data_IF_380902664807
#
_entry.id   IF_380902664807
#
_cell.length_a   1.000
_cell.length_b   1.000
_cell.length_c   1.000
_cell.angle_alpha   90.00
_cell.angle_beta   90.00
_cell.angle_gamma   90.00
#
_symmetry.space_group_name_H-M   'P 1'
#
loop_
_entity.id
_entity.type
_entity.pdbx_description
1 polymer ?
#
# COMPACT_ATOMS: atom_id res chain seq x y z
N UNK A 1 40.59 52.10 0.07
CA UNK A 1 39.02 52.34 -0.51
C UNK A 1 39.00 51.44 -1.52
N UNK A 2 38.19 50.13 -1.95
CA UNK A 2 38.30 49.63 -3.15
C UNK A 2 37.08 49.01 -3.16
N UNK A 3 36.11 49.29 -4.39
CA UNK A 3 34.68 49.14 -4.99
C UNK A 3 34.46 47.46 -5.37
N UNK A 4 33.77 46.84 -4.10
CA UNK A 4 33.45 45.35 -4.83
C UNK A 4 33.03 45.37 -5.80
N UNK A 5 32.90 44.61 -6.84
CA UNK A 5 31.89 44.21 -8.30
C UNK A 5 30.67 43.36 -8.00
N UNK A 6 29.51 43.79 -7.83
CA UNK A 6 28.37 42.54 -7.89
C UNK A 6 28.50 42.09 -8.96
N UNK A 7 28.74 40.78 -9.30
CA UNK A 7 28.10 39.97 -10.27
C UNK A 7 26.37 39.59 -10.45
N UNK A 8 25.69 39.91 -10.83
CA UNK A 8 24.84 39.20 -11.40
C UNK A 8 25.00 37.79 -11.26
N UNK A 9 23.31 36.77 -10.96
CA UNK A 9 23.64 35.90 -11.05
C UNK A 9 22.87 35.63 -12.77
N UNK A 10 23.12 34.06 -13.31
CA UNK A 10 22.56 33.82 -14.69
C UNK A 10 21.25 33.74 -14.46
N UNK A 11 20.56 34.09 -15.52
CA UNK A 11 18.73 33.97 -15.53
C UNK A 11 18.89 32.52 -15.93
N UNK A 12 17.79 31.74 -15.40
CA UNK A 12 17.53 30.18 -15.62
C UNK A 12 16.99 30.32 -17.08
N UNK A 13 17.15 29.41 -18.03
CA UNK A 13 16.39 28.99 -19.31
C UNK A 13 15.08 28.92 -19.59
N UNK A 14 14.40 29.31 -19.77
CA UNK A 14 12.92 29.44 -20.80
C UNK A 14 12.08 28.38 -21.23
N UNK A 15 13.05 27.49 -21.91
CA UNK A 15 12.73 26.72 -22.46
C UNK A 15 12.14 25.41 -22.00
N UNK A 16 12.21 24.98 -20.32
CA UNK A 16 11.70 24.04 -19.63
C UNK A 16 9.73 24.17 -19.31
N UNK A 17 9.40 25.31 -19.70
CA UNK A 17 7.93 25.10 -19.47
C UNK A 17 7.46 24.59 -20.36
N UNK A 18 7.95 24.19 -21.81
CA UNK A 18 6.78 23.40 -22.66
C UNK A 18 7.02 22.18 -23.22
N UNK A 19 7.38 21.08 -22.16
CA UNK A 19 7.45 19.85 -22.76
C UNK A 19 6.90 19.08 -21.53
N UNK A 20 5.94 19.60 -21.22
CA UNK A 20 5.08 18.70 -20.30
C UNK A 20 3.50 19.07 -20.72
N UNK A 21 3.12 19.38 -22.06
CA UNK A 21 2.15 19.45 -22.47
C UNK A 21 1.56 17.69 -23.23
N UNK A 22 0.35 17.29 -22.54
CA UNK A 22 -0.31 15.85 -23.34
C UNK A 22 -1.05 15.98 -24.32
N UNK A 23 -0.93 15.05 -25.60
CA UNK A 23 -2.37 15.12 -26.40
C UNK A 23 -3.37 14.23 -25.57
N UNK A 24 -4.49 14.22 -26.15
CA UNK A 24 -5.61 13.63 -25.87
C UNK A 24 -5.83 12.12 -25.80
N UNK A 25 -6.65 11.12 -25.12
CA UNK A 25 -6.89 9.79 -24.93
C UNK A 25 -8.07 9.08 -26.00
N UNK A 26 -7.34 7.90 -26.21
CA UNK A 26 -8.55 6.74 -26.63
C UNK A 26 -8.15 5.73 -26.12
N UNK A 27 -9.56 4.96 -26.21
CA UNK A 27 -9.68 4.09 -25.30
C UNK A 27 -10.20 2.55 -25.56
N UNK A 28 -10.35 1.63 -25.22
CA UNK A 28 -10.61 0.34 -25.31
C UNK A 28 -10.48 -1.03 -25.24
N UNK A 29 -10.29 -2.16 -24.68
CA UNK A 29 -9.84 -3.54 -25.42
C UNK A 29 -10.07 -4.79 -23.97
N UNK A 30 -11.59 -5.11 -23.61
CA UNK A 30 -11.99 -6.15 -22.81
C UNK A 30 -11.24 -7.55 -23.27
N UNK A 31 -10.94 -8.50 -22.12
CA UNK A 31 -11.53 -9.71 -22.51
C UNK A 31 -11.62 -10.75 -21.46
N UNK A 32 -12.37 -11.38 -21.47
CA UNK A 32 -12.35 -12.76 -19.96
C UNK A 32 -12.20 -14.13 -20.36
N UNK A 33 -11.41 -14.89 -19.91
CA UNK A 33 -11.52 -16.37 -19.56
C UNK A 33 -11.65 -17.00 -18.78
N UNK A 34 -12.01 -18.32 -19.08
CA UNK A 34 -12.73 -18.82 -17.89
C UNK A 34 -12.27 -20.54 -17.75
N UNK A 35 -12.60 -21.54 -16.66
CA UNK A 35 -13.17 -22.62 -16.44
C UNK A 35 -11.69 -23.35 -15.94
N UNK A 36 -11.88 -24.57 -15.06
CA UNK A 36 -11.51 -26.01 -15.16
C UNK A 36 -10.41 -25.91 -14.32
N UNK A 37 -10.47 -27.43 -13.18
CA UNK A 37 -11.59 -28.44 -13.01
C UNK A 37 -11.37 -29.55 -11.51
N UNK A 38 -12.12 -30.35 -11.30
CA UNK A 38 -12.53 -30.84 -10.12
C UNK A 38 -11.67 -31.96 -10.17
N UNK A 39 -11.38 -32.60 -8.73
CA UNK A 39 -10.96 -33.45 -7.92
C UNK A 39 -11.76 -34.29 -7.20
N UNK A 40 -12.03 -35.55 -7.53
CA UNK A 40 -12.56 -36.19 -5.87
C UNK A 40 -11.81 -36.56 -5.29
N UNK A 41 -12.22 -36.81 -3.69
CA UNK A 41 -12.36 -37.42 -2.59
C UNK A 41 -12.33 -38.97 -1.81
N UNK A 42 -12.12 -39.77 -2.05
CA UNK A 42 -12.61 -41.25 -1.86
C UNK A 42 -12.17 -41.66 -1.09
N UNK A 43 -13.25 -42.24 0.53
CA UNK A 43 -12.48 -43.03 2.03
C UNK A 43 -11.57 -44.24 1.68
N UNK A 44 -11.10 -44.79 2.26
CA UNK A 44 -10.24 -45.55 2.68
C UNK A 44 -10.70 -46.88 3.75
N UNK A 45 -11.17 -47.98 3.23
CA UNK A 45 -11.83 -49.14 4.39
C UNK A 45 -11.01 -49.65 4.78
N UNK A 46 -11.19 -50.71 5.74
CA UNK A 46 -10.17 -51.99 6.27
C UNK A 46 -9.26 -51.85 7.47
N UNK A 47 -8.90 -52.81 7.99
CA UNK A 47 -9.38 -54.31 8.64
C UNK A 47 -10.16 -54.43 9.85
N UNK A 48 -10.66 -56.08 9.69
CA UNK A 48 -11.56 -56.85 11.03
C UNK A 48 -10.32 -57.91 11.12
N UNK A 49 -10.35 -57.49 12.95
CA UNK A 49 -9.70 -58.98 13.32
C UNK A 49 -10.25 -58.87 14.61
N UNK A 50 -10.27 -60.56 14.71
CA UNK A 50 -10.44 -60.92 15.96
C UNK A 50 -9.08 -62.20 16.10
N UNK A 51 -9.18 -63.39 17.61
CA UNK A 51 -9.88 -63.75 18.15
C UNK A 51 -9.67 -63.40 19.56
N UNK A 52 -9.57 -64.46 21.22
CA UNK A 52 -9.80 -65.36 20.57
C UNK A 52 -10.71 -65.85 22.34
N UNK A 53 -11.16 -66.91 22.66
CA UNK A 53 -11.75 -67.28 23.84
C UNK A 53 -11.41 -67.57 25.24
N UNK A 54 -12.32 -67.80 26.13
CA UNK A 54 -11.70 -68.48 27.01
C UNK A 54 -12.19 -67.65 28.66
N UNK A 55 -12.41 -68.14 30.20
CA UNK A 55 -13.17 -68.95 29.98
C UNK A 55 -14.86 -68.71 31.20
N UNK A 56 -15.99 -69.60 30.85
CA UNK A 56 -17.16 -69.09 31.87
C UNK A 56 -16.58 -69.22 33.39
N UNK A 57 -17.21 -68.05 34.51
CA UNK A 57 -17.38 -68.42 35.34
C UNK A 57 -18.89 -67.57 36.14
N UNK A 58 -19.38 -68.76 36.29
CA UNK A 58 -20.72 -68.32 37.59
C UNK A 58 -21.38 -67.56 37.49
N UNK A 59 -22.71 -67.19 36.98
CA UNK A 59 -23.69 -66.23 37.12
C UNK A 59 -23.71 -66.28 38.93
N UNK A 60 -23.39 -65.07 39.35
CA UNK A 60 -24.29 -64.41 40.67
C UNK A 60 -25.28 -63.77 40.19
N UNK A 61 -26.40 -63.80 40.59
CA UNK A 61 -27.56 -63.55 40.43
C UNK A 61 -27.76 -61.57 40.67
N UNK A 62 -27.81 -61.02 39.44
CA UNK A 62 -28.27 -59.48 39.62
C UNK A 62 -27.50 -58.73 38.07
N UNK A 63 -28.70 -58.76 36.77
CA UNK A 63 -28.27 -57.39 36.40
C UNK A 63 -29.58 -57.27 35.39
N UNK A 64 -30.72 -57.36 35.40
CA UNK A 64 -32.07 -57.05 34.24
C UNK A 64 -32.24 -56.01 34.60
N UNK A 65 -32.54 -55.46 35.65
CA UNK A 65 -33.31 -54.16 35.73
C UNK A 65 -32.64 -52.87 34.89
N UNK A 66 -31.18 -52.88 35.39
CA UNK A 66 -30.32 -52.16 35.10
C UNK A 66 -30.51 -51.69 33.63
N UNK A 67 -30.00 -52.71 32.98
CA UNK A 67 -29.71 -52.85 31.20
C UNK A 67 -31.24 -52.42 30.61
N UNK A 68 -32.51 -52.88 31.35
CA UNK A 68 -33.33 -52.63 30.47
C UNK A 68 -34.07 -51.03 30.89
N UNK A 69 -33.64 -50.33 31.83
CA UNK A 69 -34.16 -48.55 32.16
C UNK A 69 -33.04 -47.72 32.04
N UNK A 70 -31.69 -48.23 31.92
CA UNK A 70 -30.46 -47.47 31.23
C UNK A 70 -30.66 -47.21 29.78
N UNK A 71 -30.94 -48.54 29.08
CA UNK A 71 -30.16 -48.46 27.47
C UNK A 71 -31.05 -47.63 27.01
N UNK A 72 -32.54 -47.29 26.91
CA UNK A 72 -33.16 -46.66 26.35
C UNK A 72 -32.94 -45.36 26.80
N UNK A 73 -32.39 -44.82 28.00
CA UNK A 73 -32.94 -43.71 28.56
C UNK A 73 -30.99 -42.85 28.22
N UNK A 74 -30.39 -43.62 28.10
CA UNK A 74 -28.69 -43.27 27.51
C UNK A 74 -29.12 -43.04 25.94
N UNK A 75 -29.95 -43.70 25.09
CA UNK A 75 -30.27 -43.70 23.46
C UNK A 75 -30.50 -42.11 23.48
N UNK A 76 -31.66 -42.09 24.48
CA UNK A 76 -32.71 -40.66 24.69
C UNK A 76 -31.54 -39.31 24.61
N UNK A 77 -30.62 -39.55 25.52
CA UNK A 77 -29.71 -38.35 26.02
C UNK A 77 -28.78 -38.03 24.79
N UNK A 78 -27.99 -38.94 24.09
CA UNK A 78 -27.27 -39.24 23.29
C UNK A 78 -28.16 -38.53 21.72
N UNK A 79 -29.00 -39.32 21.83
CA UNK A 79 -30.09 -38.10 20.75
C UNK A 79 -30.22 -36.86 20.77
N UNK A 80 -30.93 -36.28 21.90
CA UNK A 80 -30.95 -35.03 22.23
C UNK A 80 -29.73 -34.45 22.03
N UNK A 81 -28.34 -35.07 23.08
CA UNK A 81 -27.32 -34.35 22.69
C UNK A 81 -26.81 -34.18 21.19
N UNK A 82 -27.04 -34.93 20.38
CA UNK A 82 -26.86 -34.91 18.44
C UNK A 82 -27.39 -33.77 17.55
N UNK A 83 -28.61 -33.74 18.38
CA UNK A 83 -29.97 -32.84 18.06
C UNK A 83 -28.68 -31.05 17.91
N UNK A 84 -28.70 -31.17 19.10
CA UNK A 84 -28.67 -30.16 20.17
C UNK A 84 -27.32 -29.20 19.29
N UNK A 85 -26.26 -30.56 18.91
CA UNK A 85 -24.89 -30.00 18.51
C UNK A 85 -25.49 -30.05 16.67
N UNK A 86 -26.18 -30.58 16.01
CA UNK A 86 -26.41 -30.29 14.84
C UNK A 86 -27.17 -28.65 15.18
N UNK A 87 -28.36 -28.76 15.97
CA UNK A 87 -28.74 -27.26 15.69
C UNK A 87 -27.55 -26.44 15.91
N UNK A 88 -27.23 -26.23 16.82
CA UNK A 88 -25.77 -25.45 17.25
C UNK A 88 -24.57 -25.42 15.77
N UNK A 89 -24.22 -26.39 14.89
CA UNK A 89 -23.57 -26.33 13.77
C UNK A 89 -24.60 -25.68 12.62
N UNK A 90 -25.69 -26.35 12.61
CA UNK A 90 -26.76 -25.02 11.56
C UNK A 90 -26.35 -23.85 11.75
N UNK A 91 -26.62 -23.02 13.26
CA UNK A 91 -26.61 -21.56 13.88
C UNK A 91 -25.62 -21.29 13.27
N UNK A 92 -24.02 -21.71 13.61
CA UNK A 92 -22.88 -21.40 13.65
C UNK A 92 -22.94 -20.94 11.98
N UNK A 93 -23.14 -22.12 10.61
CA UNK A 93 -22.77 -21.69 9.68
C UNK A 93 -23.91 -20.60 9.02
N UNK A 94 -25.14 -20.65 9.81
CA UNK A 94 -26.07 -19.03 8.97
C UNK A 94 -25.18 -18.04 9.39
N UNK A 95 -24.40 -18.07 10.98
CA UNK A 95 -23.70 -17.05 11.56
C UNK A 95 -22.21 -16.33 10.40
N UNK A 96 -21.40 -17.68 9.91
CA UNK A 96 -20.56 -17.57 9.67
C UNK A 96 -21.00 -17.45 8.05
N UNK A 97 -21.87 -17.36 7.03
CA UNK A 97 -22.38 -17.28 6.19
C UNK A 97 -22.88 -15.18 5.83
N UNK A 98 -23.28 -15.10 7.28
CA UNK A 98 -23.73 -13.73 7.24
C UNK A 98 -22.36 -12.51 7.47
N UNK A 99 -21.50 -12.71 8.44
CA UNK A 99 -20.16 -11.80 8.69
C UNK A 99 -19.19 -12.85 7.10
N UNK A 100 -19.70 -13.57 6.59
CA UNK A 100 -18.60 -13.32 5.16
C UNK A 100 -19.30 -12.46 4.10
N UNK A 101 -20.37 -12.12 3.99
CA UNK A 101 -21.47 -11.09 3.60
C UNK A 101 -20.84 -10.11 4.13
N UNK A 102 -20.60 -9.80 5.01
CA UNK A 102 -20.86 -8.37 5.69
C UNK A 102 -19.25 -8.08 5.18
N UNK A 103 -18.13 -9.12 5.34
CA UNK A 103 -16.42 -8.88 4.98
C UNK A 103 -16.66 -8.35 3.65
N UNK A 104 -17.51 -9.08 2.72
CA UNK A 104 -17.59 -8.78 1.71
C UNK A 104 -18.08 -7.47 1.19
N UNK A 105 -19.11 -7.14 1.86
CA UNK A 105 -19.54 -5.38 1.67
C UNK A 105 -18.52 -4.46 2.22
N UNK A 106 -18.03 -4.68 3.42
CA UNK A 106 -17.20 -3.89 3.75
C UNK A 106 -15.91 -3.50 3.13
N UNK A 107 -15.68 -4.81 2.57
CA UNK A 107 -14.53 -5.14 1.39
C UNK A 107 -14.74 -4.21 0.23
N UNK A 108 -15.54 -4.35 -0.36
CA UNK A 108 -16.23 -3.45 -1.57
C UNK A 108 -16.05 -2.37 -1.52
N UNK A 109 -16.81 -1.27 -0.71
CA UNK A 109 -16.96 -0.20 0.47
C UNK A 109 -15.22 0.02 0.41
N UNK A 110 -14.58 -0.32 0.89
CA UNK A 110 -13.20 0.29 1.20
C UNK A 110 -12.50 0.09 -0.17
N UNK A 111 -13.10 -0.61 -1.18
CA UNK A 111 -12.34 -0.90 -2.45
C UNK A 111 -12.83 0.28 -3.26
N UNK A 112 -13.76 0.89 -3.04
CA UNK A 112 -14.41 2.18 -3.72
C UNK A 112 -14.00 2.98 -2.97
N UNK A 113 -13.74 2.90 -2.49
CA UNK A 113 -13.20 4.83 -1.60
C UNK A 113 -11.64 4.76 -1.82
N UNK A 114 -10.79 3.30 -1.95
CA UNK A 114 -9.16 3.77 -2.09
C UNK A 114 -9.17 4.54 -3.58
N UNK A 115 -10.32 3.51 -4.63
CA UNK A 115 -10.08 4.04 -5.60
C UNK A 115 -10.79 5.76 -6.15
N UNK A 116 -11.98 5.94 -5.28
CA UNK A 116 -12.40 7.28 -5.52
C UNK A 116 -11.38 8.53 -4.64
N UNK A 117 -10.98 8.05 -3.90
CA UNK A 117 -9.70 8.79 -3.02
C UNK A 117 -8.34 8.58 -3.29
N UNK A 118 -8.18 8.01 -4.78
CA UNK A 118 -6.84 7.99 -5.52
C UNK A 118 -7.58 8.75 -7.28
N UNK A 119 -8.03 8.80 -7.31
CA UNK A 119 -8.82 9.48 -8.88
C UNK A 119 -9.16 11.03 -7.89
N UNK A 120 -9.54 11.28 -7.29
CA UNK A 120 -9.47 12.79 -6.20
C UNK A 120 -8.04 13.33 -6.14
N UNK A 121 -7.66 12.84 -5.59
CA UNK A 121 -6.34 12.77 -5.19
C UNK A 121 -5.40 12.85 -6.12
N UNK A 122 -5.01 12.47 -7.49
CA UNK A 122 -5.03 12.64 -8.76
C UNK A 122 -5.74 14.21 -9.54
N UNK A 123 -6.86 13.99 -9.68
CA UNK A 123 -7.02 15.36 -10.13
C UNK A 123 -6.64 16.89 -9.48
N UNK A 124 -6.76 17.10 -8.05
CA UNK A 124 -6.93 17.97 -6.80
C UNK A 124 -5.46 18.05 -7.00
N UNK A 125 -4.03 16.38 -7.01
CA UNK A 125 -2.53 17.09 -6.82
C UNK A 125 -2.31 17.68 -7.82
N UNK A 126 -2.54 17.56 -8.89
CA UNK A 126 -2.10 17.94 -10.59
C UNK A 126 -2.57 19.15 -10.60
N UNK A 127 -3.55 19.82 -10.37
CA UNK A 127 -3.87 21.09 -10.51
C UNK A 127 -2.97 21.66 -9.27
N UNK A 128 -2.87 21.45 -8.21
CA UNK A 128 -2.09 21.75 -7.35
C UNK A 128 -0.41 22.18 -7.92
N UNK A 129 0.12 21.19 -8.31
CA UNK A 129 1.06 20.83 -8.98
C UNK A 129 1.74 21.94 -9.95
N UNK A 130 0.29 22.32 -10.68
CA UNK A 130 0.47 23.39 -11.68
C UNK A 130 0.09 24.74 -11.08
N UNK A 131 -0.60 24.98 -10.65
CA UNK A 131 -0.27 26.11 -9.79
C UNK A 131 0.84 26.76 -9.06
N UNK A 132 1.37 25.32 -8.21
CA UNK A 132 2.77 25.53 -7.19
C UNK A 132 4.10 25.94 -8.10
N UNK A 133 4.19 26.34 -9.17
CA UNK A 133 4.94 26.89 -10.32
C UNK A 133 4.92 28.32 -9.72
N UNK A 134 4.33 28.82 -8.84
CA UNK A 134 4.14 30.43 -8.92
C UNK A 134 4.27 30.54 -6.76
N UNK A 135 5.64 31.46 -7.04
CA UNK A 135 6.48 31.56 -5.51
C UNK A 135 4.78 32.02 -4.42
N UNK A 136 4.02 32.96 -5.12
CA UNK A 136 3.12 33.70 -4.09
C UNK A 136 1.87 32.26 -3.78
N UNK A 137 1.72 31.51 -4.21
CA UNK A 137 1.11 29.93 -4.34
C UNK A 137 1.67 28.69 -2.93
N UNK A 138 3.34 29.00 -3.40
CA UNK A 138 4.02 28.17 -2.38
C UNK A 138 3.85 28.97 -0.99
N UNK A 139 4.09 30.12 -0.79
CA UNK A 139 4.10 30.78 0.09
C UNK A 139 3.10 30.68 0.94
N UNK A 140 2.00 30.97 0.23
CA UNK A 140 0.28 30.51 0.59
C UNK A 140 0.09 28.85 1.21
N UNK A 141 0.54 28.35 0.88
CA UNK A 141 0.44 26.64 0.86
C UNK A 141 1.32 26.44 2.39
N UNK A 142 2.25 27.43 2.35
CA UNK A 142 3.36 27.53 3.60
C UNK A 142 3.09 27.57 4.97
N UNK A 143 2.46 28.59 4.93
CA UNK A 143 1.83 29.74 5.57
C UNK A 143 0.46 28.82 6.15
N UNK A 144 0.08 27.86 5.24
CA UNK A 144 -1.39 27.16 5.84
C UNK A 144 -0.73 26.27 7.25
N UNK A 145 -1.79 25.77 7.93
CA UNK A 145 -1.76 25.20 9.49
C UNK A 145 -1.81 23.60 8.96
N UNK A 146 -1.75 22.79 7.89
CA UNK A 146 -1.97 21.87 7.22
C UNK A 146 -0.52 21.25 6.31
N UNK A 147 0.15 22.30 6.54
CA UNK A 147 1.39 22.43 5.60
C UNK A 147 2.48 20.96 5.75
N UNK A 148 2.58 20.85 7.02
CA UNK A 148 3.23 19.72 7.94
C UNK A 148 2.69 18.56 7.62
N UNK A 149 1.07 18.20 7.98
CA UNK A 149 0.62 17.20 7.24
C UNK A 149 0.82 16.79 5.94
N UNK A 150 0.06 18.01 5.18
CA UNK A 150 0.66 17.55 3.16
C UNK A 150 1.67 16.95 3.14
N UNK A 151 2.76 17.73 3.80
CA UNK A 151 4.08 17.31 3.59
C UNK A 151 4.84 15.64 3.79
N UNK A 152 4.26 15.92 5.21
CA UNK A 152 3.63 14.53 5.59
C UNK A 152 3.34 13.22 5.12
N UNK A 153 2.36 13.36 4.61
CA UNK A 153 1.34 12.41 3.96
C UNK A 153 1.74 12.00 2.43
N UNK A 154 2.08 13.27 2.08
CA UNK A 154 3.21 12.89 0.77
C UNK A 154 4.14 12.24 0.49
N UNK A 155 5.15 11.99 1.87
CA UNK A 155 5.96 11.19 1.98
C UNK A 155 5.61 9.63 1.73
N UNK A 156 4.39 9.35 2.74
CA UNK A 156 3.86 8.34 3.38
C UNK A 156 3.26 7.65 1.81
N UNK A 157 2.78 9.02 1.04
CA UNK A 157 2.04 7.72 -0.01
C UNK A 157 2.94 7.46 -0.85
N UNK A 158 4.13 7.81 -1.25
CA UNK A 158 5.53 7.96 -2.16
C UNK A 158 5.89 7.06 -1.61
N UNK A 159 6.07 6.85 -0.42
CA UNK A 159 6.77 5.23 0.27
C UNK A 159 6.22 4.40 -0.10
N UNK A 160 4.49 4.23 0.39
CA UNK A 160 3.88 3.01 0.02
C UNK A 160 3.63 2.86 -1.09
N UNK A 161 3.78 3.66 -2.28
CA UNK A 161 3.16 3.20 -3.72
C UNK A 161 4.37 2.60 -4.03
N UNK A 162 6.04 3.01 -3.94
CA UNK A 162 7.10 2.42 -3.90
C UNK A 162 7.56 1.13 -3.63
N UNK A 163 7.11 0.84 -1.98
CA UNK A 163 6.83 -0.66 -1.55
C UNK A 163 6.47 -0.90 -1.94
N UNK A 164 4.68 -0.63 -2.90
CA UNK A 164 3.69 -2.02 -3.40
C UNK A 164 3.87 -1.89 -4.98
N UNK A 165 4.95 -1.53 -5.47
CA UNK A 165 5.78 -2.18 -7.21
C UNK A 165 6.42 -3.49 -6.73
N UNK A 166 5.78 -4.47 -7.14
CA UNK A 166 5.60 -5.92 -6.98
C UNK A 166 6.38 -6.61 -8.34
N UNK A 167 7.73 -5.86 -8.57
CA UNK A 167 8.46 -6.00 -9.44
C UNK A 167 7.95 -6.23 -11.14
N UNK A 168 6.48 -6.41 -10.85
CA UNK A 168 6.22 -5.88 -12.29
C UNK A 168 5.73 -4.37 -12.61
N UNK A 169 5.52 -3.97 -13.78
CA UNK A 169 5.33 -2.83 -14.39
C UNK A 169 3.68 -2.14 -14.46
N UNK A 170 3.68 -1.72 -13.74
CA UNK A 170 1.95 -1.10 -13.26
C UNK A 170 1.82 -0.08 -14.27
N UNK A 171 0.67 0.01 -14.68
CA UNK A 171 0.75 0.63 -16.45
C UNK A 171 0.72 2.35 -15.98
N UNK A 172 1.83 2.75 -16.92
CA UNK A 172 2.71 3.85 -16.26
C UNK A 172 1.80 5.42 -16.30
N UNK A 173 0.34 5.10 -16.79
CA UNK A 173 -0.33 6.12 -16.83
C UNK A 173 -2.08 6.06 -15.60
N UNK A 174 -1.93 5.04 -14.54
CA UNK A 174 -2.76 5.16 -13.93
C UNK A 174 -2.90 6.18 -12.80
N UNK A 175 -3.94 6.40 -12.89
CA UNK A 175 -4.41 7.50 -11.49
C UNK A 175 -3.50 7.63 -9.85
N UNK A 176 -3.26 5.89 -9.66
CA UNK A 176 -2.59 6.27 -8.84
C UNK A 176 -0.74 6.75 -9.09
N UNK A 177 -0.05 6.32 -9.94
CA UNK A 177 0.64 7.36 -10.45
C UNK A 177 0.63 8.66 -11.03
N UNK A 178 -0.47 8.85 -11.42
CA UNK A 178 -0.43 10.81 -11.44
C UNK A 178 -0.54 11.31 -10.31
N UNK A 179 -1.25 10.77 -9.11
CA UNK A 179 -1.14 11.40 -8.13
C UNK A 179 0.29 11.33 -7.47
N UNK A 180 0.82 10.49 -7.44
CA UNK A 180 2.34 9.78 -6.68
C UNK A 180 3.12 10.74 -7.17
N UNK A 181 3.07 11.22 -8.93
CA UNK A 181 4.30 11.73 -9.63
C UNK A 181 3.78 13.61 -9.22
N UNK A 182 2.40 13.89 -9.32
CA UNK A 182 1.33 15.09 -8.70
C UNK A 182 2.31 15.64 -7.30
N UNK A 183 1.92 14.68 -6.34
CA UNK A 183 2.71 14.72 -4.96
C UNK A 183 3.95 15.22 -5.47
N UNK A 184 5.09 14.41 -5.65
CA UNK A 184 6.48 14.65 -6.40
C UNK A 184 6.90 15.92 -7.02
N UNK A 185 5.86 16.31 -7.59
CA UNK A 185 5.83 17.12 -8.44
C UNK A 185 5.54 18.84 -7.71
N UNK A 186 4.84 18.80 -6.85
CA UNK A 186 4.64 20.00 -5.94
C UNK A 186 5.73 20.24 -5.06
N UNK A 187 6.67 18.74 -4.46
CA UNK A 187 7.84 19.14 -4.03
C UNK A 187 8.39 19.70 -4.60
N UNK A 188 9.24 19.86 -5.92
CA UNK A 188 9.97 19.94 -6.76
C UNK A 188 9.94 21.53 -7.00
N UNK A 189 8.30 21.67 -6.73
CA UNK A 189 7.85 23.42 -7.10
C UNK A 189 8.56 23.84 -5.95
N UNK A 190 7.84 23.82 -5.06
CA UNK A 190 8.48 24.23 -3.85
C UNK A 190 10.25 24.24 -3.40
N UNK A 191 10.36 23.51 -3.94
CA UNK A 191 11.73 23.36 -3.46
C UNK A 191 12.79 24.37 -4.58
N UNK A 192 12.22 24.67 -5.87
CA UNK A 192 12.49 25.41 -6.88
C UNK A 192 12.65 26.86 -6.02
N UNK A 193 11.55 26.91 -5.18
CA UNK A 193 11.53 28.59 -4.09
C UNK A 193 12.47 28.93 -2.91
N UNK A 194 13.17 30.26 -2.62
CA UNK A 194 13.84 30.02 -1.61
C UNK A 194 12.78 29.54 -0.34
N UNK A 195 11.88 30.24 0.17
CA UNK A 195 11.32 30.01 1.11
C UNK A 195 10.75 28.06 1.79
N UNK A 196 10.49 28.13 0.70
CA UNK A 196 10.26 26.51 0.24
C UNK A 196 11.16 25.30 0.91
N UNK A 197 13.13 25.82 -0.04
CA UNK A 197 14.02 25.23 0.75
C UNK A 197 14.04 25.45 1.95
N UNK A 198 13.57 26.15 2.71
CA UNK A 198 13.75 26.53 4.13
C UNK A 198 13.31 26.14 4.96
N UNK A 199 11.44 25.72 4.46
CA UNK A 199 10.82 25.09 5.04
C UNK A 199 10.73 23.25 5.05
N UNK A 200 11.68 23.07 3.64
CA UNK A 200 11.74 21.58 3.54
C UNK A 200 12.78 20.57 4.12
N UNK A 201 13.86 21.71 4.31
CA UNK A 201 15.37 21.67 5.73
C UNK A 201 15.00 21.78 6.98
N UNK A 202 14.08 22.77 7.63
CA UNK A 202 13.81 22.41 8.94
C UNK A 202 12.72 22.17 9.55
N UNK A 203 11.75 21.77 8.41
CA UNK A 203 10.40 21.10 9.03
C UNK A 203 9.72 20.49 8.40
N UNK A 204 10.17 19.68 7.40
CA UNK A 204 9.95 18.50 6.37
C UNK A 204 11.16 17.45 6.00
N UNK A 205 12.13 17.75 6.94
CA UNK A 205 13.04 16.30 6.84
C UNK A 205 12.87 14.97 6.79
N UNK A 206 12.03 14.53 7.30
CA UNK A 206 11.61 12.80 7.61
C UNK A 206 11.09 13.18 5.47
N UNK A 207 10.26 14.19 4.97
CA UNK A 207 9.88 14.15 3.42
C UNK A 207 11.02 13.56 2.88
N UNK A 208 12.44 14.61 3.20
CA UNK A 208 13.89 14.23 2.31
C UNK A 208 14.39 13.30 2.63
N UNK A 209 14.53 12.54 3.97
CA UNK A 209 14.54 11.22 3.92
C UNK A 209 14.40 10.22 3.08
N UNK A 210 13.10 10.05 3.52
CA UNK A 210 12.40 9.37 2.41
C UNK A 210 12.40 9.31 1.04
N UNK A 211 12.67 10.68 0.35
CA UNK A 211 12.80 10.62 -0.82
C UNK A 211 14.40 10.50 -1.17
N UNK A 212 15.17 9.87 -0.13
CA UNK A 212 16.78 9.35 -0.46
C UNK A 212 16.86 7.93 -0.57
N UNK A 213 15.96 7.51 0.31
CA UNK A 213 15.45 6.08 0.65
C UNK A 213 14.89 5.83 -0.61
N UNK A 214 14.11 6.12 -1.46
CA UNK A 214 13.12 6.02 -2.56
C UNK A 214 13.94 6.12 -3.79
N UNK A 215 15.00 6.61 -4.06
CA UNK A 215 15.79 6.84 -4.85
C UNK A 215 16.88 5.44 -4.84
N UNK A 216 16.93 4.65 -3.80
CA UNK A 216 17.67 3.37 -3.53
C UNK A 216 16.87 2.35 -3.84
N UNK A 217 15.82 2.21 -3.04
CA UNK A 217 14.47 1.45 -3.27
C UNK A 217 14.23 1.07 -4.98
N UNK A 218 14.16 2.08 -5.66
CA UNK A 218 13.46 1.59 -6.75
C UNK A 218 14.04 1.61 -7.75
N UNK A 219 14.27 0.35 -8.39
CA UNK A 219 14.88 -0.55 -9.62
C UNK A 219 15.11 0.72 -10.68
N UNK A 220 15.89 -0.19 -11.35
CA UNK A 220 16.65 0.28 -12.91
C UNK A 220 15.34 0.47 -14.18
N UNK A 221 15.07 1.28 -14.24
CA UNK A 221 13.86 1.53 -15.36
C UNK A 221 12.78 1.47 -14.78
N UNK A 222 12.70 1.49 -13.71
CA UNK A 222 11.14 1.05 -12.72
C UNK A 222 10.87 3.02 -12.09
N UNK A 223 9.62 3.31 -12.41
CA UNK A 223 9.25 4.82 -11.88
C UNK A 223 10.03 6.13 -12.67
N UNK A 224 10.62 5.74 -13.78
CA UNK A 224 11.31 6.95 -14.42
C UNK A 224 11.22 8.22 -13.91
N UNK A 225 10.07 8.23 -14.16
CA UNK A 225 9.29 9.89 -13.80
C UNK A 225 9.16 10.46 -12.38
N UNK A 226 8.80 9.53 -11.63
CA UNK A 226 9.23 9.34 -9.92
C UNK A 226 10.53 9.72 -9.63
N UNK A 227 11.42 9.08 -10.24
CA UNK A 227 13.03 9.47 -10.07
C UNK A 227 13.54 10.93 -10.33
N UNK A 228 13.02 11.26 -11.92
CA UNK A 228 13.71 12.51 -12.29
C UNK A 228 13.10 13.73 -11.42
N UNK A 229 12.09 13.67 -10.62
CA UNK A 229 11.27 14.29 -9.54
C UNK A 229 11.84 14.28 -8.44
N UNK A 230 12.05 13.00 -7.81
CA UNK A 230 12.88 13.16 -6.58
C UNK A 230 14.50 13.86 -6.72
N UNK A 231 14.97 13.54 -7.98
CA UNK A 231 15.96 14.05 -8.40
C UNK A 231 16.50 15.75 -8.55
N UNK A 232 15.20 16.01 -8.90
CA UNK A 232 15.32 17.23 -8.99
C UNK A 232 15.04 18.36 -8.27
N UNK A 233 13.92 17.55 -7.24
CA UNK A 233 13.81 18.57 -5.70
C UNK A 233 15.14 18.08 -4.88
N UNK A 234 15.59 17.02 -4.75
CA UNK A 234 16.84 17.35 -4.17
C UNK A 234 18.38 18.15 -4.42
N UNK A 235 18.13 18.07 -5.86
CA UNK A 235 18.98 19.04 -6.38
C UNK A 235 18.29 20.55 -6.13
N UNK A 236 17.31 20.65 -6.32
CA UNK A 236 16.92 22.13 -5.97
C UNK A 236 16.82 22.44 -4.39
N UNK A 237 16.88 21.70 -3.50
CA UNK A 237 17.37 21.77 -1.88
C UNK A 237 18.95 22.15 -1.65
N UNK A 238 19.53 21.17 -2.72
CA UNK A 238 20.72 21.96 -2.29
C UNK A 238 21.37 22.86 -2.88
N UNK A 239 20.71 24.03 -3.24
CA UNK A 239 21.01 25.07 -4.12
C UNK A 239 21.25 25.78 -2.76
N UNK A 240 20.29 25.56 -1.77
CA UNK A 240 20.89 26.02 -0.07
C UNK A 240 21.30 25.34 0.52
N UNK A 241 22.84 26.46 1.18
CA UNK A 241 23.49 26.01 2.17
C UNK A 241 23.49 24.50 2.74
N UNK A 242 22.31 24.86 3.89
CA UNK A 242 21.56 24.39 4.73
C UNK A 242 21.20 22.91 4.39
N UNK A 243 20.56 22.73 2.91
CA UNK A 243 20.07 21.87 2.33
C UNK A 243 21.13 20.64 1.85
N UNK A 244 22.28 21.29 1.06
CA UNK A 244 23.37 20.39 0.04
C UNK A 244 23.74 19.89 1.68
N UNK A 245 24.06 20.89 3.05
CA UNK A 245 24.39 19.98 4.10
C UNK A 245 24.28 18.77 4.70
N UNK A 246 22.18 19.33 4.69
CA UNK A 246 21.73 17.78 5.60
C UNK A 246 21.55 16.81 4.37
N UNK A 247 21.95 16.83 2.81
CA UNK A 247 21.73 16.00 2.19
C UNK A 247 23.37 15.14 2.28
N UNK A 248 24.12 15.52 2.24
CA UNK A 248 25.68 15.51 2.61
C UNK A 248 25.92 14.58 3.70
N UNK A 249 25.18 15.23 4.31
CA UNK A 249 25.34 14.33 6.15
C UNK A 249 25.05 13.13 5.79
N UNK A 250 23.88 12.81 5.24
CA UNK A 250 23.16 11.25 5.04
C UNK A 250 23.90 10.25 4.53
N UNK A 251 23.75 9.42 5.46
CA UNK A 251 25.43 8.57 5.18
C UNK A 251 24.75 7.55 4.18
N UNK A 252 23.42 7.60 3.60
CA UNK A 252 23.33 6.69 2.35
C UNK A 252 23.54 7.56 0.97
N UNK A 253 23.84 8.66 1.18
CA UNK A 253 23.60 9.90 0.42
C UNK A 253 25.23 9.75 -0.68
N UNK A 254 25.99 9.26 -0.41
CA UNK A 254 27.25 9.13 -1.68
C UNK A 254 27.46 7.18 -2.46
N UNK A 255 26.93 6.33 -0.84
CA UNK A 255 26.46 5.09 -1.69
C UNK A 255 25.42 5.68 -2.88
N UNK A 256 24.44 5.69 -2.84
CA UNK A 256 23.16 6.36 -3.51
C UNK A 256 23.71 7.27 -4.79
N UNK A 257 24.78 8.17 -4.97
CA UNK A 257 25.00 9.19 -6.08
C UNK A 257 25.84 8.10 -6.58
N UNK A 258 26.74 7.15 -5.76
CA UNK A 258 27.50 5.98 -6.55
C UNK A 258 26.73 5.31 -7.31
N UNK A 259 25.56 4.08 -6.81
CA UNK A 259 24.73 3.78 -7.45
C UNK A 259 24.11 3.90 -8.94
N UNK A 260 23.37 5.43 -8.66
CA UNK A 260 23.28 6.09 -9.53
C UNK A 260 24.00 6.82 -10.97
N UNK A 261 25.21 7.03 -10.58
CA UNK A 261 26.11 6.85 -11.86
C UNK A 261 27.15 5.91 -11.88
N UNK A 262 26.80 4.76 -11.39
CA UNK A 262 27.95 3.56 -12.40
C UNK A 262 27.12 3.05 -13.13
N UNK A 263 25.84 3.77 -13.68
CA UNK A 263 25.33 2.90 -14.74
C UNK A 263 24.55 1.39 -13.96
N UNK A 264 23.16 2.03 -14.17
CA UNK A 264 22.30 0.36 -13.73
C UNK A 264 22.14 -0.18 -14.43
#
# INVERSE_FOLDING_TARGET
MTPSVTRPLPALPTSWHRTLAFPESRAFGHSSGMLGSSACWEPRTRPKEAPPDRPAQSCALLPDLHFRYYAPRSAVHFKARLEAVQADSLREKKEKLALRQQLQEARQQLQQQAEYCTEMGAAACTLLWGVSSREEVVTAILGGDKALKFFSITGQTMESFVKSLDGDVREPDSDENQFVFALAGIVTNVAAIACGREFLVNSSRVLLDTMLQLLGDLKPGQCTKLKVLLLMALYNVSINLKGLRYISESPGFIPLLWWLLSGA
#
